data_IF_761607712846
#
_entry.id   IF_761607712846
#
_cell.length_a   1.000
_cell.length_b   1.000
_cell.length_c   1.000
_cell.angle_alpha   90.00
_cell.angle_beta   90.00
_cell.angle_gamma   90.00
#
_symmetry.space_group_name_H-M   'P 1'
#
loop_
_entity.id
_entity.type
_entity.pdbx_description
1 polymer ?
#
# COMPACT_ATOMS: atom_id res chain seq x y z
N UNK A 1 -7.75 -27.21 19.13
CA UNK A 1 -7.98 -26.82 18.67
C UNK A 1 -7.60 -26.29 17.81
N UNK A 2 -7.56 -25.95 18.26
CA UNK A 2 -7.53 -25.54 18.00
C UNK A 2 -7.13 -25.41 17.04
N UNK A 3 -6.74 -25.49 16.87
CA UNK A 3 -6.28 -25.50 16.06
C UNK A 3 -6.54 -26.04 14.52
N UNK A 4 -7.08 -26.89 14.86
CA UNK A 4 -8.36 -27.25 13.98
C UNK A 4 -9.11 -26.46 13.30
N UNK A 5 -9.52 -25.76 13.78
CA UNK A 5 -10.36 -24.77 13.01
C UNK A 5 -9.74 -23.75 12.33
N UNK A 6 -8.37 -23.49 12.54
CA UNK A 6 -7.33 -22.52 11.95
C UNK A 6 -7.05 -23.61 10.18
N UNK A 7 -7.44 -24.77 10.51
CA UNK A 7 -7.09 -25.49 9.12
C UNK A 7 -8.21 -25.38 8.38
N UNK A 8 -9.20 -25.30 9.07
CA UNK A 8 -10.52 -25.52 7.98
C UNK A 8 -10.43 -23.49 7.41
N UNK A 9 -10.22 -22.87 7.94
CA UNK A 9 -10.06 -21.51 7.10
C UNK A 9 -8.73 -21.13 6.60
N UNK A 10 -8.35 -22.60 5.99
CA UNK A 10 -7.15 -22.57 5.26
C UNK A 10 -7.35 -21.44 3.94
N UNK A 11 -8.47 -21.44 3.44
CA UNK A 11 -9.09 -21.03 2.24
C UNK A 11 -9.25 -19.40 2.86
N UNK A 12 -9.51 -19.07 4.00
CA UNK A 12 -9.48 -17.85 4.16
C UNK A 12 -8.28 -17.19 3.85
N UNK A 13 -8.38 -15.50 3.96
CA UNK A 13 -7.35 -14.72 3.83
C UNK A 13 -6.86 -14.15 5.26
N UNK A 14 -5.59 -14.64 5.53
CA UNK A 14 -4.69 -14.43 6.86
C UNK A 14 -5.34 -13.16 7.51
N UNK A 15 -5.41 -11.91 6.75
CA UNK A 15 -5.91 -10.78 7.29
C UNK A 15 -6.80 -10.85 7.95
N UNK A 16 -8.00 -11.84 7.39
CA UNK A 16 -9.21 -11.66 7.66
C UNK A 16 -9.14 -12.24 8.99
N UNK A 17 -8.48 -13.65 9.61
CA UNK A 17 -8.09 -13.90 10.85
C UNK A 17 -7.54 -12.82 11.69
N UNK A 18 -6.74 -12.02 11.05
CA UNK A 18 -6.54 -10.97 12.57
C UNK A 18 -7.38 -10.58 13.22
N UNK A 19 -8.38 -10.20 12.38
CA UNK A 19 -9.76 -9.31 13.04
C UNK A 19 -10.13 -10.30 13.83
N UNK A 20 -10.91 -9.63 15.31
CA UNK A 20 -11.77 -10.72 15.86
C UNK A 20 -13.35 -11.27 15.56
N UNK A 21 -13.04 -12.36 15.73
CA UNK A 21 -14.47 -13.36 14.96
C UNK A 21 -15.73 -12.58 14.82
N UNK A 22 -16.11 -11.49 15.61
CA UNK A 22 -17.18 -10.45 14.96
C UNK A 22 -17.05 -9.67 14.03
N UNK A 23 -15.74 -9.09 13.88
CA UNK A 23 -16.05 -8.81 12.15
C UNK A 23 -15.11 -9.13 11.12
N UNK A 24 -15.07 -10.36 11.43
CA UNK A 24 -14.53 -10.74 10.30
C UNK A 24 -15.44 -11.05 8.85
N UNK A 25 -16.67 -11.40 9.15
CA UNK A 25 -17.28 -11.16 7.74
C UNK A 25 -17.51 -9.82 7.14
N UNK A 26 -17.40 -8.97 7.96
CA UNK A 26 -17.13 -7.46 7.91
C UNK A 26 -15.92 -7.09 6.71
N UNK A 27 -14.32 -7.79 7.96
CA UNK A 27 -13.19 -8.01 6.97
C UNK A 27 -13.32 -8.27 5.52
N UNK A 28 -13.43 -9.81 5.44
CA UNK A 28 -14.38 -10.24 4.51
C UNK A 28 -14.68 -9.48 3.09
N UNK A 29 -15.43 -9.02 3.32
CA UNK A 29 -16.44 -8.57 2.48
C UNK A 29 -15.49 -6.97 2.10
N UNK A 30 -15.04 -6.30 3.16
CA UNK A 30 -13.59 -4.94 2.60
C UNK A 30 -12.82 -5.56 1.74
N UNK A 31 -11.98 -6.93 2.51
CA UNK A 31 -10.90 -6.71 1.35
C UNK A 31 -11.24 -7.35 -0.26
N UNK A 32 -12.26 -7.95 -0.45
CA UNK A 32 -12.47 -8.41 -1.56
C UNK A 32 -13.69 -7.11 -2.44
N UNK A 33 -13.86 -6.00 -1.91
CA UNK A 33 -14.15 -5.19 -1.92
C UNK A 33 -12.93 -4.22 -2.01
N UNK A 34 -12.20 -3.72 -1.91
CA UNK A 34 -10.89 -3.37 -2.01
C UNK A 34 -10.25 -4.19 -3.22
N UNK A 35 -10.12 -5.16 -3.82
CA UNK A 35 -9.32 -6.16 -4.41
C UNK A 35 -9.88 -5.25 -5.79
N UNK A 36 -11.47 -6.17 -5.50
CA UNK A 36 -12.15 -5.66 -6.98
C UNK A 36 -12.25 -4.45 -7.96
N UNK A 37 -12.25 -3.33 -6.62
CA UNK A 37 -12.98 -2.13 -7.06
C UNK A 37 -12.24 -1.00 -6.53
N UNK A 38 -11.03 -1.45 -5.92
CA UNK A 38 -9.63 -0.58 -5.63
C UNK A 38 -8.19 -0.68 -6.23
N UNK A 39 -7.62 -2.21 -6.41
CA UNK A 39 -6.73 -2.19 -6.99
C UNK A 39 -7.07 -2.68 -8.19
N UNK A 40 -7.97 -2.88 -9.08
CA UNK A 40 -8.56 -3.18 -10.49
C UNK A 40 -9.64 -2.73 -10.65
N UNK A 41 -9.80 -1.50 -10.49
CA UNK A 41 -10.86 -0.50 -10.34
C UNK A 41 -10.43 1.02 -11.13
N UNK A 42 -10.28 1.95 -10.92
CA UNK A 42 -10.23 2.79 -11.94
C UNK A 42 -8.88 3.28 -12.32
N UNK A 43 -8.14 2.83 -11.37
CA UNK A 43 -6.28 2.69 -12.08
C UNK A 43 -6.02 1.46 -11.83
N UNK A 44 -5.04 1.57 -13.33
CA UNK A 44 -4.90 -0.03 -13.79
C UNK A 44 -3.87 -0.85 -12.86
N UNK A 45 -4.20 -2.11 -12.57
CA UNK A 45 -3.40 -2.25 -11.61
C UNK A 45 -2.33 -2.37 -11.36
N UNK A 46 -1.30 -2.63 -12.65
CA UNK A 46 -0.03 -1.87 -12.19
C UNK A 46 0.28 -1.02 -11.49
N UNK A 47 -0.65 0.15 -11.82
CA UNK A 47 -0.20 1.46 -11.32
C UNK A 47 -0.88 1.45 -9.46
N UNK A 48 -1.81 1.00 -9.46
CA UNK A 48 -2.23 0.64 -8.13
C UNK A 48 -1.15 -0.13 -7.04
N UNK A 49 -0.89 -0.98 -7.67
CA UNK A 49 0.14 -1.94 -6.62
C UNK A 49 1.41 -0.96 -6.70
N UNK A 50 1.96 0.23 -7.61
CA UNK A 50 2.98 0.96 -7.25
C UNK A 50 2.54 2.19 -6.34
N UNK A 51 1.40 2.48 -6.38
CA UNK A 51 0.97 3.66 -5.52
C UNK A 51 0.83 2.64 -3.84
N UNK A 52 0.60 1.67 -3.83
CA UNK A 52 0.82 1.12 -3.28
C UNK A 52 1.67 0.86 -2.39
N UNK A 53 2.72 0.31 -3.03
CA UNK A 53 4.71 0.21 -3.08
C UNK A 53 4.69 1.78 -2.40
N UNK A 54 4.36 2.44 -2.83
CA UNK A 54 4.95 4.15 -2.51
C UNK A 54 4.70 4.17 -0.99
N UNK A 55 3.68 3.79 -1.33
CA UNK A 55 3.18 4.19 0.70
C UNK A 55 3.70 3.28 1.04
N UNK A 56 3.90 2.02 1.15
CA UNK A 56 4.47 1.16 1.78
C UNK A 56 6.10 1.89 2.49
N UNK A 57 6.63 2.44 1.20
CA UNK A 57 8.42 2.58 1.24
C UNK A 57 7.75 4.16 2.36
N UNK A 58 7.05 4.40 2.17
CA UNK A 58 7.06 5.84 2.76
C UNK A 58 6.70 5.61 4.41
N UNK A 59 6.02 4.68 4.63
CA UNK A 59 5.36 4.04 6.04
C UNK A 59 6.46 3.17 6.63
N UNK A 60 7.72 2.43 5.96
CA UNK A 60 9.07 1.61 6.40
C UNK A 60 8.43 0.71 6.72
N UNK A 61 7.11 0.18 6.09
CA UNK A 61 6.57 -1.08 6.32
C UNK A 61 7.09 -1.90 5.84
N UNK A 62 7.80 -3.26 6.98
CA UNK A 62 8.44 -4.30 6.42
C UNK A 62 7.75 -5.47 5.58
N UNK A 63 6.62 -5.40 5.90
CA UNK A 63 5.93 -6.70 5.26
C UNK A 63 5.02 -6.06 4.15
N UNK A 64 5.03 -4.55 3.70
CA UNK A 64 3.83 -4.11 2.43
C UNK A 64 4.99 -4.05 1.18
N UNK A 65 6.35 -3.52 1.91
CA UNK A 65 7.16 -3.15 0.81
C UNK A 65 7.36 -4.49 -0.25
N UNK A 66 7.64 -5.81 0.51
CA UNK A 66 8.06 -6.98 -0.44
C UNK A 66 6.84 -7.40 -1.74
N UNK A 67 5.55 -7.52 -0.07
CA UNK A 67 4.29 -7.96 -0.89
C UNK A 67 4.01 -7.02 -2.27
N UNK A 68 4.06 -5.61 -2.30
CA UNK A 68 3.38 -4.83 -2.68
C UNK A 68 4.88 -4.51 -4.69
N UNK A 69 6.06 -5.00 -3.89
CA UNK A 69 6.88 -4.91 -4.78
C UNK A 69 6.53 -6.56 -5.99
N UNK A 70 6.26 -7.44 -4.86
CA UNK A 70 5.64 -8.61 -5.97
C UNK A 70 4.81 -8.61 -6.51
N UNK A 71 3.88 -7.96 -5.99
CA UNK A 71 2.54 -7.70 -6.52
C UNK A 71 2.26 -6.63 -7.64
N UNK A 72 3.40 -5.51 -7.81
CA UNK A 72 3.73 -5.00 -8.87
C UNK A 72 4.27 -5.77 -9.93
N UNK A 73 5.63 -6.37 -10.04
CA UNK A 73 5.84 -7.26 -10.97
C UNK A 73 5.45 -8.07 -11.57
N UNK A 74 4.59 -8.77 -10.69
CA UNK A 74 3.04 -9.62 -11.46
C UNK A 74 1.96 -8.82 -12.12
N UNK A 75 1.71 -7.73 -11.81
CA UNK A 75 0.99 -6.77 -12.47
C UNK A 75 1.62 -6.15 -14.07
N UNK A 76 2.86 -6.56 -13.86
CA UNK A 76 4.00 -5.82 -15.52
C UNK A 76 4.65 -5.06 -14.81
N UNK A 77 5.51 -4.59 -13.81
CA UNK A 77 5.75 -3.35 -13.88
C UNK A 77 7.12 -4.18 -13.73
N UNK A 78 8.33 -3.59 -14.87
CA UNK A 78 9.71 -3.79 -14.42
C UNK A 78 10.59 -3.07 -13.13
N UNK A 79 11.77 -3.68 -13.55
CA UNK A 79 12.47 -3.54 -12.89
C UNK A 79 13.12 -1.94 -12.28
N UNK A 80 12.88 -1.19 -13.00
CA UNK A 80 13.24 0.43 -13.41
C UNK A 80 11.67 1.42 -12.81
N UNK A 81 10.67 0.65 -12.99
CA UNK A 81 9.34 0.77 -12.66
C UNK A 81 9.54 1.05 -11.16
N UNK A 82 9.66 -0.17 -10.85
CA UNK A 82 10.04 -0.24 -9.32
C UNK A 82 11.07 0.61 -8.81
N UNK A 83 12.00 0.71 -9.40
CA UNK A 83 12.86 1.71 -8.46
C UNK A 83 12.62 3.10 -9.01
N UNK A 84 11.94 3.63 -9.77
CA UNK A 84 11.67 4.82 -10.29
C UNK A 84 10.47 4.93 -8.99
N UNK A 85 9.57 3.81 -8.68
CA UNK A 85 8.09 4.11 -7.75
C UNK A 85 9.24 4.21 -5.88
N UNK A 86 9.94 3.53 -5.84
CA UNK A 86 10.93 4.10 -4.57
C UNK A 86 11.57 5.24 -4.94
N UNK A 87 12.35 5.59 -5.53
CA UNK A 87 12.77 6.79 -5.65
C UNK A 87 11.75 8.12 -5.38
N UNK A 88 10.76 7.93 -6.19
CA UNK A 88 9.26 8.88 -5.88
C UNK A 88 9.22 9.21 -4.10
N UNK A 89 8.75 7.82 -3.83
CA UNK A 89 8.57 7.34 -2.19
C UNK A 89 9.82 8.46 -1.48
N UNK A 90 10.65 8.30 -1.43
CA UNK A 90 12.24 8.80 -1.09
C UNK A 90 12.18 10.30 -1.25
N UNK A 91 11.80 10.82 -2.51
CA UNK A 91 11.87 12.51 -2.99
C UNK A 91 10.94 12.95 -1.63
N UNK A 92 9.49 12.42 -1.85
CA UNK A 92 8.48 12.84 -1.56
C UNK A 92 9.33 13.24 0.19
N UNK A 93 9.44 11.75 0.97
CA UNK A 93 10.12 11.94 1.97
C UNK A 93 10.96 12.96 2.40
N UNK A 94 11.99 13.31 1.60
CA UNK A 94 12.61 14.09 1.58
C UNK A 94 12.49 15.31 1.39
N UNK A 95 11.65 15.74 0.92
CA UNK A 95 11.05 17.31 0.38
C UNK A 95 10.20 17.48 1.93
N UNK A 96 9.53 16.33 2.21
CA UNK A 96 8.90 16.99 3.45
C UNK A 96 9.67 17.20 4.60
N UNK A 97 11.00 16.32 5.11
CA UNK A 97 11.73 16.63 5.92
C UNK A 97 12.03 18.09 5.88
N UNK A 98 12.87 18.62 4.73
CA UNK A 98 13.39 20.07 4.53
C UNK A 98 12.81 20.71 4.58
N UNK A 99 11.45 20.86 4.13
CA UNK A 99 10.20 21.75 4.10
C UNK A 99 10.05 22.34 6.03
N UNK A 100 9.50 20.55 6.29
CA UNK A 100 9.80 21.10 7.91
C UNK A 100 10.46 21.48 8.55
N UNK A 101 11.72 20.91 8.72
CA UNK A 101 12.64 21.17 9.61
C UNK A 101 13.22 22.66 9.21
N UNK A 102 13.34 23.20 7.63
CA UNK A 102 13.70 24.43 7.69
C UNK A 102 12.56 25.24 8.12
N UNK A 103 11.45 25.05 8.68
CA UNK A 103 9.88 25.71 8.73
C UNK A 103 9.85 26.30 7.76
N UNK A 104 9.73 26.21 6.03
CA UNK A 104 9.14 26.77 5.09
C UNK A 104 8.07 27.49 5.36
N UNK A 105 7.15 28.80 4.61
CA UNK A 105 6.44 29.32 4.99
C UNK A 105 5.48 28.74 3.96
N UNK A 106 3.85 28.38 4.69
CA UNK A 106 3.28 27.66 3.73
C UNK A 106 2.55 28.67 2.58
N UNK A 107 2.30 29.43 2.89
CA UNK A 107 1.57 31.28 1.81
C UNK A 107 2.75 30.58 0.83
N UNK A 108 4.19 30.75 0.91
CA UNK A 108 5.23 31.28 0.06
C UNK A 108 5.16 29.46 -0.85
N UNK A 109 5.04 28.80 0.02
CA UNK A 109 5.13 27.13 -0.58
C UNK A 109 3.46 27.05 -1.78
N UNK A 110 2.83 27.63 -1.12
CA UNK A 110 1.25 27.38 -1.95
C UNK A 110 1.61 28.31 -3.36
N UNK A 111 2.36 29.43 -3.53
CA UNK A 111 2.57 30.21 -4.59
C UNK A 111 3.30 29.57 -5.49
N UNK A 112 4.25 28.36 -5.55
CA UNK A 112 5.00 27.79 -6.44
C UNK A 112 3.97 26.90 -7.13
N UNK A 113 2.55 27.01 -6.79
CA UNK A 113 1.71 25.61 -7.76
C UNK A 113 0.56 26.56 -8.33
N UNK A 114 0.51 28.20 -8.37
CA UNK A 114 -0.44 29.47 -8.73
C UNK A 114 0.02 29.15 -10.33
#
# INVERSE_FOLDING_TARGET
MADDHISDVKTANPFIEMHPKAVQPAADAYYKAVEEKVFNGAIPPKYAQSAALSASVAMKCEYCIPAHTSMAIAAGATEEEIKTTVAIAADVALNSSMLYGTQFDMKEFLKMFE
#
